data_IF_252428596505
#
_entry.id   IF_252428596505
#
_cell.length_a   1.000
_cell.length_b   1.000
_cell.length_c   1.000
_cell.angle_alpha   90.00
_cell.angle_beta   90.00
_cell.angle_gamma   90.00
#
_symmetry.space_group_name_H-M   'P 1'
#
loop_
_entity.id
_entity.type
_entity.pdbx_description
1 polymer ?
#
# COMPACT_ATOMS: atom_id res chain seq x y z
N UNK A 1 -4.11 -4.82 -11.48
CA UNK A 1 -4.04 -3.26 -12.12
C UNK A 1 -3.62 -2.31 -10.93
N UNK A 2 -4.21 -2.17 -9.75
CA UNK A 2 -4.55 -1.18 -8.83
C UNK A 2 -3.03 -0.98 -8.19
N UNK A 3 -2.21 -2.16 -7.84
CA UNK A 3 -0.75 -2.02 -7.55
C UNK A 3 0.26 -1.43 -7.96
N UNK A 4 -0.04 -1.64 -9.38
CA UNK A 4 1.24 -0.93 -10.32
C UNK A 4 0.59 0.65 -10.29
N UNK A 5 -0.39 0.98 -10.31
CA UNK A 5 -0.60 2.86 -10.01
C UNK A 5 0.05 2.89 -8.97
N UNK A 6 -0.55 2.57 -7.73
CA UNK A 6 0.18 2.84 -6.44
C UNK A 6 1.55 2.70 -6.51
N UNK A 7 2.33 1.95 -6.68
CA UNK A 7 3.87 2.01 -7.14
C UNK A 7 3.90 2.83 -8.06
N UNK A 8 3.88 3.23 -9.23
CA UNK A 8 4.32 4.33 -9.81
C UNK A 8 3.95 5.70 -9.71
N UNK A 9 2.96 5.84 -8.61
CA UNK A 9 2.51 7.53 -7.69
C UNK A 9 3.42 7.75 -6.95
N UNK A 10 3.98 6.54 -6.13
CA UNK A 10 4.78 6.80 -4.79
C UNK A 10 6.40 6.88 -5.59
N UNK A 11 6.72 6.20 -6.54
CA UNK A 11 7.92 6.21 -7.82
C UNK A 11 8.17 8.14 -8.07
N UNK A 12 7.48 8.47 -8.69
CA UNK A 12 6.48 9.77 -9.16
C UNK A 12 6.72 10.99 -8.60
N UNK A 13 6.30 10.93 -7.22
CA UNK A 13 6.34 11.27 -6.17
C UNK A 13 7.98 11.35 -5.05
N UNK A 14 8.82 10.59 -5.28
CA UNK A 14 10.00 10.00 -4.68
C UNK A 14 10.17 9.52 -3.35
N UNK A 15 8.85 9.30 -3.06
CA UNK A 15 8.28 8.62 -1.87
C UNK A 15 8.85 7.10 -1.51
N UNK A 16 9.96 7.39 -0.17
CA UNK A 16 10.49 5.25 -0.14
C UNK A 16 9.13 4.68 0.05
N UNK A 17 8.75 3.94 -0.37
CA UNK A 17 8.10 2.56 -0.24
C UNK A 17 8.70 1.37 -0.13
N UNK A 18 8.25 0.12 0.57
CA UNK A 18 8.69 -1.31 0.34
C UNK A 18 7.29 -1.86 -0.31
N UNK A 19 7.74 -2.56 -1.60
CA UNK A 19 7.06 -3.50 -1.77
C UNK A 19 7.25 -5.21 -1.08
N UNK A 20 5.97 -5.28 -0.58
CA UNK A 20 5.90 -6.79 0.13
C UNK A 20 4.66 -7.69 -0.93
N UNK A 21 5.35 -8.54 -1.57
CA UNK A 21 4.48 -9.04 -2.82
C UNK A 21 3.98 -10.58 -2.02
N UNK A 22 2.58 -10.46 -1.27
CA UNK A 22 1.70 -11.74 -0.71
C UNK A 22 1.60 -13.26 -1.44
N UNK A 23 2.61 -12.45 -2.62
CA UNK A 23 2.20 -14.21 -3.63
C UNK A 23 3.81 -15.09 -2.87
N UNK A 24 4.78 -14.04 -2.59
CA UNK A 24 5.98 -14.61 -2.58
C UNK A 24 6.17 -14.53 -1.00
N UNK A 25 5.60 -13.98 -0.08
CA UNK A 25 5.35 -13.52 0.95
C UNK A 25 4.07 -14.00 1.86
N UNK A 26 4.01 -14.95 1.78
CA UNK A 26 2.25 -15.31 2.72
C UNK A 26 2.05 -14.80 3.81
N UNK A 27 3.24 -14.70 4.61
CA UNK A 27 3.31 -13.77 6.11
C UNK A 27 2.41 -13.07 6.22
N UNK A 28 2.68 -12.02 4.87
CA UNK A 28 1.82 -10.63 5.02
C UNK A 28 0.38 -11.25 5.04
N UNK A 29 -0.08 -11.87 4.09
CA UNK A 29 -1.73 -12.23 4.34
C UNK A 29 -2.10 -12.43 5.23
N UNK A 30 -1.45 -12.95 6.13
CA UNK A 30 -2.08 -12.89 7.68
C UNK A 30 -1.98 -11.68 8.75
N UNK A 31 -1.01 -11.06 8.09
CA UNK A 31 -0.79 -9.42 8.65
C UNK A 31 -2.12 -8.66 8.03
N UNK A 32 -2.27 -8.58 6.75
CA UNK A 32 -3.34 -8.16 5.92
C UNK A 32 -5.04 -8.25 7.04
N UNK A 33 -5.10 -9.48 7.09
CA UNK A 33 -5.82 -10.31 7.39
C UNK A 33 -6.32 -9.86 9.25
N UNK A 34 -5.56 -10.31 9.93
CA UNK A 34 -5.70 -9.57 11.38
C UNK A 34 -6.14 -7.85 11.51
N UNK A 35 -5.35 -7.16 10.49
CA UNK A 35 -5.96 -5.86 10.17
C UNK A 35 -7.38 -5.66 9.47
N UNK A 36 -7.89 -6.77 9.42
CA UNK A 36 -9.06 -6.42 8.63
C UNK A 36 -9.68 -5.84 7.03
N UNK A 37 -7.99 -6.56 6.47
CA UNK A 37 -8.06 -5.68 5.18
C UNK A 37 -8.11 -7.02 4.31
N UNK A 38 -9.22 -7.17 3.27
CA UNK A 38 -9.67 -8.07 2.41
C UNK A 38 -9.35 -8.00 1.38
N UNK A 39 -8.60 -6.39 0.51
CA UNK A 39 -8.15 -6.22 -0.79
C UNK A 39 -6.97 -5.63 -0.76
N UNK A 40 -6.39 -6.61 -2.18
CA UNK A 40 -5.23 -5.63 -2.29
C UNK A 40 -5.29 -4.54 -3.49
N UNK A 41 -4.23 -3.58 -3.27
CA UNK A 41 -3.28 -2.99 -2.49
C UNK A 41 -3.28 -2.75 -0.82
N UNK A 42 -2.66 -2.93 -0.57
CA UNK A 42 -2.55 -2.18 0.85
C UNK A 42 -1.24 -1.31 0.97
N UNK A 43 -1.37 -0.16 1.43
CA UNK A 43 -0.77 1.00 1.75
C UNK A 43 -0.91 0.99 3.28
N UNK A 44 0.65 0.71 4.06
CA UNK A 44 0.96 1.20 5.04
C UNK A 44 1.88 2.29 5.29
N UNK A 45 1.51 3.13 5.80
CA UNK A 45 2.68 4.51 5.82
C UNK A 45 2.56 4.67 7.42
N UNK A 46 3.78 5.25 8.04
CA UNK A 46 4.42 5.01 9.18
C UNK A 46 3.75 6.81 9.92
N UNK A 47 2.80 6.61 10.90
CA UNK A 47 2.35 7.77 11.52
C UNK A 47 0.89 7.74 10.65
N UNK A 48 0.76 6.78 9.80
CA UNK A 48 -0.99 7.21 9.49
C UNK A 48 -1.68 5.45 9.18
N UNK A 49 -2.68 5.90 9.40
CA UNK A 49 -3.98 4.37 9.18
C UNK A 49 -3.75 3.84 7.69
N UNK A 50 -3.42 2.86 8.08
CA UNK A 50 -3.01 2.11 6.91
C UNK A 50 -4.51 1.90 6.33
N UNK A 51 -4.26 1.65 4.85
CA UNK A 51 -5.52 1.49 3.56
C UNK A 51 -5.06 0.47 2.75
N UNK A 52 -6.84 0.06 2.48
CA UNK A 52 -6.50 -0.97 1.25
C UNK A 52 -6.80 -0.05 -0.09
N UNK A 53 -6.53 -0.52 -1.44
CA UNK A 53 -7.43 -0.10 -2.58
C UNK A 53 -6.32 1.03 -3.26
N UNK A 54 -6.51 1.60 -4.66
CA UNK A 54 -5.32 2.61 -4.82
C UNK A 54 -6.51 3.98 -4.29
N UNK A 55 -6.30 4.59 -3.79
CA UNK A 55 -6.48 5.50 -3.06
C UNK A 55 -5.62 7.55 -3.49
N UNK A 56 -5.81 7.86 -4.53
CA UNK A 56 -5.48 9.05 -4.97
C UNK A 56 -5.25 9.87 -4.25
N UNK A 57 -6.33 10.12 -3.57
CA UNK A 57 -6.42 11.61 -2.47
C UNK A 57 -5.46 11.15 -0.81
N UNK A 58 -5.18 10.04 -0.39
CA UNK A 58 -4.49 9.38 0.64
C UNK A 58 -3.16 9.20 0.07
N UNK A 59 -2.50 9.02 -1.36
CA UNK A 59 -1.46 9.05 -1.57
C UNK A 59 -0.97 10.76 -1.86
N UNK A 60 -1.32 11.38 -2.16
CA UNK A 60 -1.37 12.76 -2.23
C UNK A 60 -0.82 13.22 -1.09
N UNK A 61 -1.92 13.36 0.09
CA UNK A 61 -1.39 13.26 1.19
C UNK A 61 0.25 12.97 1.89
N UNK A 62 0.70 12.06 1.70
CA UNK A 62 2.17 11.35 1.69
C UNK A 62 3.33 11.74 0.74
N UNK A 63 2.99 11.95 -0.75
CA UNK A 63 3.60 12.47 -1.33
C UNK A 63 3.71 14.53 -1.21
N UNK A 64 3.15 14.72 -0.54
CA UNK A 64 2.84 15.85 -0.51
C UNK A 64 3.08 16.92 0.46
#
# INVERSE_FOLDING_TARGET
MQCKMTKRYLTEHNVSFEEHNINEQPQYIDYLKERGFQAVPVVDVDGKEAFSGFRPDVLQKIAG
#
